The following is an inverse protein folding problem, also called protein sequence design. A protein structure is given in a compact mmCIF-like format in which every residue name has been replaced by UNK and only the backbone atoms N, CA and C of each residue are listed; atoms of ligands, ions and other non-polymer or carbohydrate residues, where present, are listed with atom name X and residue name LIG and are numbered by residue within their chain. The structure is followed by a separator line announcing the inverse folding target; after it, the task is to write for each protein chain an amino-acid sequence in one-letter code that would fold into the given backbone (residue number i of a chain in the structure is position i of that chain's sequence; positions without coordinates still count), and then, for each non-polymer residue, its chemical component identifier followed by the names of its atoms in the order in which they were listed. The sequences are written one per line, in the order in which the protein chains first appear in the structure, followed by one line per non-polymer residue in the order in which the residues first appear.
data_IF_260385358401
#
_entry.id   IF_260385358401
#
_cell.length_a   1.000
_cell.length_b   1.000
_cell.length_c   1.000
_cell.angle_alpha   90.00
_cell.angle_beta   90.00
_cell.angle_gamma   90.00
#
_symmetry.space_group_name_H-M   'P 1'
#
loop_
_entity.id
_entity.type
_entity.pdbx_description
1 polymer ?
#
# COMPACT_ATOMS: atom_id res chain seq x y z
N UNK A 1 35.88 -6.15 28.51
CA UNK A 1 35.26 -6.59 27.22
C UNK A 1 33.60 -5.93 27.02
N UNK A 2 33.15 -5.05 26.38
CA UNK A 2 31.36 -5.29 26.28
C UNK A 2 31.40 -6.48 25.29
N UNK A 3 30.54 -7.16 25.63
CA UNK A 3 29.63 -8.14 24.82
C UNK A 3 28.92 -7.40 24.12
N UNK A 4 29.38 -7.14 23.01
CA UNK A 4 28.03 -7.00 21.46
C UNK A 4 27.63 -7.87 21.91
N UNK A 5 26.24 -7.56 21.98
CA UNK A 5 24.99 -8.32 21.72
C UNK A 5 24.87 -8.73 20.06
N UNK A 6 24.58 -9.76 19.48
CA UNK A 6 24.32 -10.49 18.00
C UNK A 6 23.51 -9.60 17.70
N UNK A 7 24.02 -9.00 16.32
CA UNK A 7 23.13 -8.61 15.32
C UNK A 7 21.94 -8.53 15.05
N UNK A 8 21.33 -9.97 15.17
CA UNK A 8 20.12 -10.69 15.12
C UNK A 8 19.17 -9.94 16.18
N UNK A 9 19.44 -9.74 17.57
CA UNK A 9 18.55 -9.00 18.59
C UNK A 9 18.59 -7.93 18.47
N UNK A 10 19.27 -6.88 17.07
CA UNK A 10 19.07 -6.02 16.46
C UNK A 10 17.73 -6.05 15.67
N UNK A 11 16.64 -6.69 16.14
CA UNK A 11 15.68 -6.52 14.72
C UNK A 11 15.64 -5.36 14.64
N UNK A 12 15.80 -5.08 13.88
CA UNK A 12 15.59 -3.46 12.71
C UNK A 12 14.37 -2.39 13.68
N UNK A 13 14.56 -1.97 14.65
CA UNK A 13 13.99 -0.81 14.67
C UNK A 13 13.92 0.05 13.52
N UNK A 14 12.69 0.10 13.05
CA UNK A 14 12.51 0.44 11.46
C UNK A 14 11.94 2.05 12.60
N UNK A 15 12.77 3.30 11.67
CA UNK A 15 12.55 4.24 11.98
C UNK A 15 10.76 4.38 11.71
N UNK A 16 10.07 5.77 12.89
CA UNK A 16 9.18 6.22 12.61
C UNK A 16 8.34 6.32 11.76
N UNK A 17 9.27 6.90 10.43
CA UNK A 17 9.10 7.18 9.26
C UNK A 17 8.90 6.01 8.46
N UNK A 18 9.85 5.13 8.42
CA UNK A 18 9.28 3.57 8.10
C UNK A 18 8.29 2.85 8.13
N UNK A 19 7.86 2.81 9.55
CA UNK A 19 6.70 1.95 10.10
C UNK A 19 5.63 3.41 9.38
N UNK A 20 5.86 4.52 9.48
CA UNK A 20 4.43 5.53 8.78
C UNK A 20 4.20 4.86 7.33
N UNK A 21 5.20 5.10 6.37
CA UNK A 21 5.11 4.81 4.79
C UNK A 21 4.53 3.10 5.10
N UNK A 22 4.87 2.24 5.95
CA UNK A 22 4.61 1.08 6.09
C UNK A 22 2.94 0.81 6.04
N UNK A 23 2.43 1.84 6.87
CA UNK A 23 1.20 1.68 7.46
C UNK A 23 0.25 2.76 6.27
N UNK A 24 0.81 3.40 5.83
CA UNK A 24 0.22 4.06 4.41
C UNK A 24 0.44 3.31 3.27
N UNK A 25 1.60 2.02 2.93
CA UNK A 25 1.41 0.94 2.01
C UNK A 25 0.03 0.34 1.98
N UNK A 26 0.21 -0.13 3.74
CA UNK A 26 -1.13 -0.82 3.31
C UNK A 26 -2.82 -0.33 3.30
N UNK A 27 -2.61 0.51 4.06
CA UNK A 27 -3.92 1.68 3.81
C UNK A 27 -4.11 1.59 2.35
N UNK A 28 -3.38 1.77 1.67
CA UNK A 28 -3.69 1.79 -0.12
C UNK A 28 -3.59 1.00 -0.67
N UNK A 29 -3.21 -0.35 0.14
CA UNK A 29 -3.38 -1.36 -0.68
C UNK A 29 -4.74 -1.63 -0.03
N UNK A 30 -5.28 -1.86 1.21
CA UNK A 30 -6.52 -2.18 1.67
C UNK A 30 -7.49 -1.89 0.92
N UNK A 31 -7.57 -0.01 0.82
CA UNK A 31 -8.51 0.33 -0.49
C UNK A 31 -8.23 -0.03 -1.47
N UNK A 32 -7.47 -0.26 -1.86
CA UNK A 32 -7.81 -1.01 -3.57
C UNK A 32 -8.04 -2.21 -3.65
N UNK A 33 -7.98 -3.34 -2.55
CA UNK A 33 -8.73 -4.45 -2.52
C UNK A 33 -10.10 -4.28 -1.94
N UNK A 34 -10.70 -3.26 -1.41
CA UNK A 34 -12.10 -2.52 -0.75
C UNK A 34 -12.94 -2.14 -1.70
N UNK A 35 -11.79 -1.68 -2.78
CA UNK A 35 -12.77 -1.01 -4.30
C UNK A 35 -12.92 -1.67 -5.04
N UNK A 36 -12.08 -2.58 -5.12
CA UNK A 36 -11.95 -3.82 -6.10
C UNK A 36 -13.28 -4.59 -5.65
N UNK A 37 -13.47 -5.17 -4.94
CA UNK A 37 -14.22 -6.19 -3.85
C UNK A 37 -16.04 -5.31 -4.72
N UNK A 38 -16.03 -4.36 -4.52
CA UNK A 38 -17.23 -3.59 -5.45
C UNK A 38 -17.14 -3.57 -7.03
N UNK A 39 -16.23 -3.57 -7.62
CA UNK A 39 -16.44 -3.58 -9.12
C UNK A 39 -16.62 -4.69 -9.73
N UNK A 40 -17.57 -4.62 -11.04
CA UNK A 40 -17.85 -5.68 -11.51
C UNK A 40 -16.79 -6.90 -12.45
N UNK A 41 -15.58 -6.30 -12.64
CA UNK A 41 -14.56 -6.63 -12.94
C UNK A 41 -13.28 -7.19 -11.90
N UNK A 42 -13.15 -6.87 -10.98
CA UNK A 42 -13.24 -7.07 -9.65
C UNK A 42 -11.35 -6.98 -9.21
N UNK A 43 -10.62 -6.31 -10.34
CA UNK A 43 -9.68 -6.31 -11.02
C UNK A 43 -8.96 -4.65 -11.42
N UNK A 44 -9.90 -4.11 -11.79
CA UNK A 44 -9.47 -2.56 -11.74
C UNK A 44 -10.18 -1.28 -11.07
N UNK A 45 -9.01 -1.06 -10.53
CA UNK A 45 -9.52 0.39 -9.15
C UNK A 45 -8.80 1.52 -9.73
N UNK A 46 -10.06 2.63 -9.91
CA UNK A 46 -9.78 3.71 -10.04
C UNK A 46 -9.25 4.32 -8.57
N UNK A 47 -8.24 4.60 -8.30
CA UNK A 47 -8.15 5.54 -7.18
C UNK A 47 -7.46 6.80 -7.10
N UNK A 48 -7.69 7.75 -6.97
CA UNK A 48 -6.82 9.17 -6.39
C UNK A 48 -7.10 9.29 -5.49
N UNK A 49 -5.82 10.14 -5.05
CA UNK A 49 -5.67 10.83 -3.61
C UNK A 49 -6.92 10.98 -2.98
N UNK A 50 -7.69 12.07 -3.74
CA UNK A 50 -8.71 12.50 -3.44
C UNK A 50 -9.86 11.57 -2.67
N UNK A 51 -9.82 10.33 -3.66
CA UNK A 51 -10.57 9.02 -3.23
C UNK A 51 -10.33 8.52 -2.02
N UNK A 52 -8.70 8.27 -2.08
CA UNK A 52 -8.49 8.11 -1.23
C UNK A 52 -8.58 8.22 0.18
N UNK A 53 -8.27 9.41 0.26
CA UNK A 53 -8.81 10.43 1.15
C UNK A 53 -10.16 10.27 1.96
N UNK A 54 -11.18 10.78 0.60
CA UNK A 54 -12.67 10.44 1.02
C UNK A 54 -12.73 8.98 1.91
N UNK A 55 -12.30 7.93 1.24
CA UNK A 55 -12.82 6.75 2.47
C UNK A 55 -11.82 6.61 3.30
N UNK A 56 -10.66 6.96 3.46
CA UNK A 56 -9.70 7.06 4.61
C UNK A 56 -9.87 7.96 6.18
N UNK A 57 -10.89 9.04 5.62
CA UNK A 57 -11.29 9.90 6.45
C UNK A 57 -12.53 9.30 7.51
N UNK A 58 -13.22 8.23 6.58
CA UNK A 58 -14.63 7.61 7.09
C UNK A 58 -13.94 6.79 7.95
N UNK A 59 -12.58 6.55 8.13
CA UNK A 59 -11.92 4.94 9.02
C UNK A 59 -10.92 6.07 9.85
N UNK A 60 -10.72 7.37 10.14
CA UNK A 60 -10.29 8.08 10.89
C UNK A 60 -8.96 8.14 10.38
N UNK A 61 -8.53 7.33 9.12
CA UNK A 61 -7.00 7.80 8.83
C UNK A 61 -6.57 8.96 8.30
N UNK A 62 -5.16 8.89 8.18
CA UNK A 62 -4.80 10.21 7.79
C UNK A 62 -4.10 9.84 6.84
N UNK A 63 -3.63 10.59 5.34
CA UNK A 63 -2.95 9.74 4.52
C UNK A 63 -2.41 11.35 3.86
N UNK A 64 -1.45 11.75 3.73
CA UNK A 64 -0.85 12.69 3.15
C UNK A 64 -0.48 12.52 1.38
N UNK A 65 -0.08 13.61 0.37
CA UNK A 65 -0.55 13.19 -0.51
C UNK A 65 1.17 12.73 -1.14
N UNK A 66 2.07 13.02 -0.59
CA UNK A 66 3.36 12.62 -1.14
C UNK A 66 3.71 10.86 -0.50
N UNK A 67 2.91 10.51 0.62
CA UNK A 67 3.15 9.35 1.13
C UNK A 67 2.08 8.21 0.70
N UNK A 68 1.00 9.04 -0.06
CA UNK A 68 -0.29 8.09 -0.97
C UNK A 68 0.63 7.75 -2.13
N UNK A 69 1.61 8.48 -2.94
CA UNK A 69 2.06 8.19 -3.96
C UNK A 69 3.52 7.41 -3.91
N UNK A 70 3.96 7.43 -2.77
CA UNK A 70 5.06 6.48 -2.20
C UNK A 70 4.64 5.66 -2.07
N UNK A 71 3.36 5.48 -1.29
CA UNK A 71 2.56 3.83 -1.10
C UNK A 71 2.38 3.14 -2.75
N UNK A 72 1.77 4.05 -3.53
CA UNK A 72 1.50 3.41 -4.71
C UNK A 72 2.53 3.10 -5.65
N UNK A 73 3.84 3.68 -5.65
CA UNK A 73 5.28 3.46 -6.25
C UNK A 73 5.16 2.04 -5.49
N UNK A 74 5.49 2.36 -4.72
CA UNK A 74 5.95 0.44 -3.60
C UNK A 74 5.34 -0.62 -3.94
N UNK A 75 3.49 -0.21 -4.03
CA UNK A 75 2.51 -1.54 -4.45
C UNK A 75 2.84 -1.33 -5.78
N UNK A 76 3.56 -1.11 -6.93
CA UNK A 76 4.18 -1.10 -8.00
C UNK A 76 4.97 -1.74 -8.47
N UNK A 77 6.19 -1.20 -7.69
CA UNK A 77 7.47 -2.33 -7.63
C UNK A 77 7.65 -3.55 -7.13
N UNK A 78 6.62 -3.75 -6.18
CA UNK A 78 6.50 -5.19 -5.62
C UNK A 78 5.30 -5.96 -6.33
N UNK A 79 4.68 -5.44 -7.43
CA UNK A 79 4.26 -6.02 -8.38
C UNK A 79 2.50 -6.22 -7.82
N UNK A 80 2.39 -5.49 -6.84
CA UNK A 80 0.88 -6.04 -6.24
C UNK A 80 -0.03 -5.30 -7.03
N UNK A 81 0.34 -4.25 -8.05
CA UNK A 81 -1.07 -3.17 -8.70
C UNK A 81 0.45 -3.17 -9.89
N UNK A 82 -0.29 -2.84 -10.95
CA UNK A 82 -0.14 -2.78 -12.50
C UNK A 82 -0.70 -1.41 -13.17
N UNK A 83 0.04 -0.26 -13.74
CA UNK A 83 -0.30 0.91 -14.01
C UNK A 83 -1.58 0.44 -15.36
N UNK A 84 -2.31 0.88 -15.31
CA UNK A 84 -3.02 0.94 -16.83
C UNK A 84 -2.65 2.35 -17.58
N UNK A 85 -2.89 2.35 -18.98
CA UNK A 85 -3.04 3.49 -19.56
C UNK A 85 -4.13 5.07 -19.43
N UNK A 86 -5.20 4.56 -18.29
CA UNK A 86 -5.64 5.71 -17.79
C UNK A 86 -4.77 6.33 -16.55
N UNK A 87 -4.98 7.49 -16.25
CA UNK A 87 -4.56 8.20 -15.15
C UNK A 87 -5.20 7.69 -13.64
N UNK A 88 -4.60 7.61 -13.01
CA UNK A 88 -5.44 6.68 -11.29
C UNK A 88 -5.94 5.30 -11.63
N UNK A 89 -5.69 5.08 -12.48
CA UNK A 89 -6.39 3.59 -12.58
C UNK A 89 -5.52 2.37 -12.56
N UNK A 90 -5.54 1.40 -12.31
CA UNK A 90 -4.47 0.49 -11.35
C UNK A 90 -5.12 -1.01 -11.99
N UNK A 91 -4.67 -1.43 -12.33
CA UNK A 91 -5.27 -3.04 -12.17
C UNK A 91 -4.33 -4.32 -11.21
N UNK A 92 -5.08 -4.57 -10.19
CA UNK A 92 -4.80 -5.52 -9.18
C UNK A 92 -3.87 -6.52 -9.52
N UNK A 93 -2.67 -7.13 -9.75
CA UNK A 93 -1.72 -8.27 -10.31
C UNK A 93 -2.53 -9.70 -9.84
N UNK A 94 -3.00 -10.14 -10.60
CA UNK A 94 -3.47 -11.90 -10.63
C UNK A 94 -2.34 -12.90 -10.03
N UNK A 95 -1.41 -12.33 -10.65
CA UNK A 95 -0.38 -13.39 -10.14
C UNK A 95 0.16 -13.06 -9.04
N UNK A 96 -0.08 -11.72 -8.33
CA UNK A 96 0.70 -11.70 -6.82
C UNK A 96 -0.78 -12.47 -5.94
N UNK A 97 -2.20 -11.80 -6.36
CA UNK A 97 -3.14 -12.61 -5.60
C UNK A 97 -3.44 -14.04 -6.18
N UNK A 98 -2.86 -14.64 -6.49
CA UNK A 98 -2.60 -16.01 -6.86
C UNK A 98 -1.85 -16.66 -5.52
N UNK A 99 -0.74 -16.30 -5.14
CA UNK A 99 -0.28 -16.74 -3.92
C UNK A 99 -1.01 -16.45 -2.93
N UNK A 100 -1.78 -15.94 -2.89
CA UNK A 100 -2.70 -15.85 -1.66
C UNK A 100 -4.18 -16.56 -1.42
N UNK A 101 -4.07 -17.62 -2.42
CA UNK A 101 -5.28 -18.74 -2.42
C UNK A 101 -4.94 -20.15 -1.70
#
# INVERSE_FOLDING_TARGET
MKQRLPAYLHQNKLSDEQRNLNNTVHNVFWLLTLIASYTPDKSTVYLSFHRATSIAQQEEIHITPARFYQAIDKLIDTNVIMCTEFKYQYRLNPVFFSYLK
#
